data_IF_232551890538
#
_entry.id   IF_232551890538
#
_cell.length_a   1.000
_cell.length_b   1.000
_cell.length_c   1.000
_cell.angle_alpha   90.00
_cell.angle_beta   90.00
_cell.angle_gamma   90.00
#
_symmetry.space_group_name_H-M   'P 1'
#
loop_
_entity.id
_entity.type
_entity.pdbx_description
1 polymer ?
#
# COMPACT_ATOMS: atom_id res chain seq x y z
N UNK A 1 8.37 -4.74 40.32
CA UNK A 1 8.22 -4.37 39.09
C UNK A 1 6.97 -4.07 38.66
N UNK A 2 7.16 -2.69 38.39
CA UNK A 2 6.05 -1.74 38.47
C UNK A 2 5.53 -2.24 36.84
N UNK A 3 3.92 -2.04 36.83
CA UNK A 3 2.95 -2.56 35.89
C UNK A 3 3.63 -1.63 34.23
N UNK A 4 3.76 -0.41 34.84
CA UNK A 4 3.64 1.15 34.35
C UNK A 4 5.28 0.66 33.15
N UNK A 5 6.36 0.14 33.56
CA UNK A 5 7.41 -0.30 33.31
C UNK A 5 7.06 -1.03 32.16
N UNK A 6 6.69 -2.07 32.84
CA UNK A 6 6.26 -3.55 31.83
C UNK A 6 5.10 -2.70 30.04
N UNK A 7 4.52 -2.29 30.26
CA UNK A 7 3.31 -0.92 29.46
C UNK A 7 4.55 -0.26 28.28
N UNK A 8 5.40 0.17 29.07
CA UNK A 8 6.44 0.97 28.16
C UNK A 8 7.40 0.12 27.17
N UNK A 9 7.55 -0.31 27.79
CA UNK A 9 8.37 -1.30 27.42
C UNK A 9 8.33 -2.19 26.59
N UNK A 10 6.72 -2.97 26.36
CA UNK A 10 6.23 -3.84 25.46
C UNK A 10 6.19 -3.43 24.34
N UNK A 11 6.01 -1.70 23.85
CA UNK A 11 6.33 -1.56 22.07
C UNK A 11 7.41 -1.25 22.17
N UNK A 12 8.66 -0.95 22.90
CA UNK A 12 9.83 -0.94 22.73
C UNK A 12 10.60 -2.33 22.50
N UNK A 13 9.80 -3.49 22.95
CA UNK A 13 10.42 -5.06 23.01
C UNK A 13 9.34 -5.25 21.35
N UNK A 14 8.47 -4.65 20.94
CA UNK A 14 7.52 -5.20 19.83
C UNK A 14 8.26 -4.62 18.73
N UNK A 15 8.86 -3.25 18.84
CA UNK A 15 9.43 -2.50 17.73
C UNK A 15 11.05 -3.21 17.53
N UNK A 16 11.65 -4.11 18.51
CA UNK A 16 12.89 -4.73 18.69
C UNK A 16 12.37 -6.58 18.05
N UNK A 17 11.31 -6.70 18.24
CA UNK A 17 10.82 -8.43 17.59
C UNK A 17 10.57 -7.83 16.44
N UNK A 18 9.90 -6.85 15.98
CA UNK A 18 9.37 -6.89 14.22
C UNK A 18 10.23 -6.62 13.26
N UNK A 19 11.60 -6.30 14.28
CA UNK A 19 12.42 -5.53 13.15
C UNK A 19 12.24 -3.93 12.12
N UNK A 20 11.51 -3.87 12.79
CA UNK A 20 10.50 -2.20 11.50
C UNK A 20 11.82 -1.29 11.25
N UNK A 21 12.57 -1.05 12.54
CA UNK A 21 13.79 -0.29 13.01
C UNK A 21 14.81 -0.69 11.79
N UNK A 22 15.23 -1.71 11.37
CA UNK A 22 16.22 -2.37 10.41
C UNK A 22 15.93 -2.24 9.19
N UNK A 23 14.49 -2.26 8.65
CA UNK A 23 13.62 -1.74 7.88
C UNK A 23 13.73 -0.03 7.19
N UNK A 24 13.35 0.74 8.65
CA UNK A 24 13.41 2.19 8.08
C UNK A 24 14.50 2.33 7.99
N UNK A 25 15.69 1.93 8.87
CA UNK A 25 17.45 2.23 8.52
C UNK A 25 17.71 1.95 7.21
N UNK A 26 17.37 0.24 6.48
CA UNK A 26 17.65 0.40 4.97
C UNK A 26 16.68 1.29 3.92
N UNK A 27 15.66 1.85 4.24
CA UNK A 27 14.85 2.83 3.51
C UNK A 27 15.63 4.13 3.08
N UNK A 28 15.86 4.66 4.57
CA UNK A 28 16.60 5.48 4.41
C UNK A 28 18.15 5.73 4.05
N UNK A 29 18.89 4.41 4.37
CA UNK A 29 19.84 4.93 3.88
C UNK A 29 20.18 3.90 2.36
N UNK A 30 19.10 3.66 1.27
CA UNK A 30 18.71 3.63 0.32
C UNK A 30 18.35 5.37 -0.54
N UNK A 31 17.65 5.69 0.75
CA UNK A 31 17.40 6.94 -0.11
C UNK A 31 18.32 8.05 0.32
N UNK A 32 19.42 8.14 1.10
CA UNK A 32 20.79 8.79 1.07
C UNK A 32 21.44 8.23 0.02
N UNK A 33 21.73 6.70 -0.46
CA UNK A 33 22.31 6.43 -1.52
C UNK A 33 22.72 6.98 -2.79
N UNK A 34 20.78 6.45 -2.59
CA UNK A 34 20.73 7.27 -4.18
C UNK A 34 20.43 8.63 -4.58
N UNK A 35 20.50 9.98 -3.20
CA UNK A 35 21.09 10.83 -2.94
C UNK A 35 22.36 11.14 -3.85
N UNK A 36 23.07 10.32 -2.96
CA UNK A 36 24.30 10.59 -2.65
C UNK A 36 25.06 10.02 -4.42
N UNK A 37 24.50 9.42 -5.06
CA UNK A 37 24.69 8.90 -6.10
C UNK A 37 24.41 10.47 -7.03
N UNK A 38 23.31 10.76 -6.76
CA UNK A 38 22.59 11.57 -7.55
C UNK A 38 23.42 12.43 -7.79
N UNK A 39 24.03 13.42 -6.71
CA UNK A 39 25.07 14.58 -7.10
C UNK A 39 26.11 14.46 -7.25
N UNK A 40 26.77 12.96 -7.18
CA UNK A 40 28.00 12.62 -7.97
C UNK A 40 27.61 12.68 -9.62
N UNK A 41 26.29 12.76 -9.73
CA UNK A 41 26.11 12.12 -11.17
C UNK A 41 26.13 13.40 -11.98
N UNK A 42 26.79 13.15 -13.55
CA UNK A 42 27.11 14.26 -14.43
C UNK A 42 25.38 14.89 -14.98
N UNK A 43 25.70 16.55 -15.00
CA UNK A 43 24.71 17.41 -15.49
C UNK A 43 23.54 16.85 -16.46
N UNK A 44 23.56 15.81 -16.94
CA UNK A 44 22.75 15.16 -17.97
C UNK A 44 22.21 14.12 -16.97
N UNK A 45 22.09 13.81 -16.00
CA UNK A 45 21.65 12.79 -15.25
C UNK A 45 20.74 13.77 -13.93
N UNK A 46 20.79 15.20 -13.67
CA UNK A 46 19.95 15.88 -12.82
C UNK A 46 18.81 15.82 -13.21
N UNK A 47 17.99 15.53 -14.68
CA UNK A 47 16.94 14.92 -14.51
C UNK A 47 16.16 14.24 -13.59
N UNK A 48 16.82 13.00 -13.73
CA UNK A 48 16.79 11.75 -12.75
C UNK A 48 16.45 12.24 -11.02
N UNK A 49 16.78 13.54 -11.16
CA UNK A 49 16.54 13.73 -9.59
C UNK A 49 15.30 14.23 -8.47
N UNK A 50 14.14 13.83 -9.71
CA UNK A 50 12.92 13.32 -8.93
C UNK A 50 13.01 11.72 -8.48
N UNK A 51 13.99 11.18 -8.71
CA UNK A 51 13.94 10.01 -8.33
C UNK A 51 14.34 9.72 -6.71
N UNK A 52 15.16 10.86 -6.11
CA UNK A 52 15.43 10.52 -4.60
C UNK A 52 14.96 11.56 -4.20
N UNK A 53 13.87 12.40 -4.73
CA UNK A 53 12.95 12.71 -4.07
C UNK A 53 11.84 12.10 -3.94
N UNK A 54 11.57 11.03 -5.09
CA UNK A 54 10.06 10.04 -4.92
C UNK A 54 10.38 9.39 -3.90
N UNK A 55 11.75 8.58 -3.93
CA UNK A 55 12.42 7.45 -2.91
C UNK A 55 12.20 8.44 -1.63
N UNK A 56 12.64 9.72 -1.06
CA UNK A 56 12.25 9.99 0.11
C UNK A 56 10.66 10.42 0.34
N UNK A 57 10.25 10.07 -0.42
CA UNK A 57 8.42 10.44 -0.33
C UNK A 57 7.78 9.73 0.23
N UNK A 58 8.60 8.45 -0.58
CA UNK A 58 7.73 7.18 -0.09
C UNK A 58 8.26 6.49 1.11
N UNK A 59 9.51 6.61 1.48
CA UNK A 59 9.96 6.25 3.01
C UNK A 59 9.32 7.18 3.65
N UNK A 60 9.10 8.09 3.36
CA UNK A 60 8.30 9.03 4.50
C UNK A 60 7.06 8.95 4.85
N UNK A 61 6.31 8.16 3.39
CA UNK A 61 4.88 7.88 3.17
C UNK A 61 4.97 6.62 4.28
N UNK A 62 6.21 5.87 3.81
CA UNK A 62 5.46 3.95 4.42
C UNK A 62 5.73 4.56 6.26
N UNK A 63 6.81 5.28 6.83
CA UNK A 63 6.79 5.80 7.84
C UNK A 63 5.52 6.50 8.44
N UNK A 64 5.00 7.55 8.02
CA UNK A 64 3.77 7.93 8.23
C UNK A 64 2.94 7.21 8.51
N UNK A 65 2.84 6.87 7.39
CA UNK A 65 1.73 5.28 7.72
C UNK A 65 1.79 3.90 9.18
N UNK A 66 3.06 3.93 9.43
CA UNK A 66 3.49 3.02 10.31
C UNK A 66 3.32 4.23 11.71
N UNK A 67 3.54 5.29 11.64
CA UNK A 67 3.59 6.01 12.75
C UNK A 67 2.16 6.50 13.32
N UNK A 68 1.24 6.91 12.68
CA UNK A 68 0.11 7.55 12.74
C UNK A 68 -0.65 6.83 13.64
N UNK A 69 -1.05 5.34 12.91
CA UNK A 69 -1.77 4.79 13.72
C UNK A 69 -1.55 4.42 14.65
N UNK A 70 -0.28 4.26 15.25
CA UNK A 70 -0.06 3.76 16.62
C UNK A 70 0.21 4.94 17.24
N UNK A 71 0.43 6.16 17.10
CA UNK A 71 0.16 7.21 17.62
C UNK A 71 -1.11 7.41 18.23
N UNK A 72 -2.20 7.08 17.10
CA UNK A 72 -3.18 6.95 17.51
C UNK A 72 -4.33 5.90 18.50
N UNK A 73 -3.63 4.85 17.90
CA UNK A 73 -3.54 3.84 19.31
C UNK A 73 -3.24 4.07 21.40
N UNK A 74 -2.30 5.02 20.81
CA UNK A 74 -1.48 5.26 22.03
C UNK A 74 -2.66 6.41 22.64
N UNK A 75 -3.36 7.22 21.92
CA UNK A 75 -3.86 8.43 22.42
C UNK A 75 -5.08 7.80 23.11
N UNK A 76 -5.40 6.61 24.16
CA UNK A 76 -7.02 6.39 24.47
C UNK A 76 -6.89 6.77 25.53
N UNK A 77 -8.20 7.21 26.28
CA UNK A 77 -8.54 7.78 27.51
C UNK A 77 -7.72 7.07 28.73
N UNK A 78 -7.84 5.59 28.53
CA UNK A 78 -6.41 5.07 29.63
C UNK A 78 -5.75 5.34 29.58
N UNK A 79 -4.59 5.67 28.64
CA UNK A 79 -3.20 6.27 28.78
C UNK A 79 -3.36 7.86 28.37
N UNK A 80 -4.41 8.49 28.88
CA UNK A 80 -4.34 9.94 28.90
C UNK A 80 -4.31 10.40 30.78
N UNK A 81 -5.16 8.96 31.26
CA UNK A 81 -4.76 9.26 33.00
C UNK A 81 -3.77 8.77 33.21
N UNK A 82 -2.95 7.96 32.42
CA UNK A 82 -1.50 7.83 32.74
C UNK A 82 -0.22 8.19 32.52
N UNK A 83 -0.65 9.83 31.28
CA UNK A 83 0.76 10.34 31.04
C UNK A 83 0.40 11.39 30.46
N UNK A 84 0.02 12.43 31.62
CA UNK A 84 -0.49 14.05 31.68
C UNK A 84 0.15 14.64 30.05
N UNK A 85 -0.82 15.38 29.51
CA UNK A 85 -0.50 16.08 28.14
C UNK A 85 -0.09 15.51 27.16
N UNK A 86 -0.55 13.60 27.13
CA UNK A 86 0.07 12.94 26.12
C UNK A 86 -0.21 13.12 24.78
N UNK A 87 -1.94 13.88 24.73
CA UNK A 87 -2.47 14.48 23.57
C UNK A 87 -1.78 15.98 23.15
N UNK A 88 -1.72 16.38 23.68
CA UNK A 88 -0.60 17.65 23.38
C UNK A 88 0.79 17.50 22.55
N UNK A 89 1.28 16.52 23.25
CA UNK A 89 2.84 15.52 22.83
C UNK A 89 2.74 15.07 21.23
N UNK A 90 1.53 14.11 21.44
CA UNK A 90 1.03 13.34 20.11
C UNK A 90 0.92 14.40 19.06
N UNK A 91 0.34 15.62 18.94
CA UNK A 91 -0.07 16.64 18.41
C UNK A 91 1.10 17.23 17.96
N UNK A 92 1.46 17.77 18.59
CA UNK A 92 2.80 18.38 18.42
C UNK A 92 4.05 17.59 17.55
N UNK A 93 4.33 16.22 17.91
CA UNK A 93 5.00 14.94 17.47
C UNK A 93 4.48 15.32 15.95
N UNK A 94 3.23 14.69 15.69
CA UNK A 94 2.62 14.75 14.39
C UNK A 94 3.05 15.34 13.40
N UNK A 95 2.83 17.09 14.05
CA UNK A 95 2.64 18.16 13.31
C UNK A 95 4.46 18.18 12.85
N UNK A 96 5.20 18.34 13.60
CA UNK A 96 6.97 18.91 13.50
C UNK A 96 7.51 16.99 12.48
N UNK A 97 6.78 15.94 12.81
CA UNK A 97 7.26 15.01 11.91
C UNK A 97 6.71 15.17 10.14
N UNK A 98 5.66 15.66 10.28
CA UNK A 98 4.98 15.84 8.69
C UNK A 98 5.91 17.42 7.96
N UNK A 99 6.24 18.30 8.90
CA UNK A 99 6.78 19.43 8.59
C UNK A 99 8.60 18.85 8.53
N UNK A 100 9.10 18.12 9.24
CA UNK A 100 10.62 17.57 9.05
C UNK A 100 10.52 16.52 7.91
N UNK A 101 9.64 15.91 7.64
CA UNK A 101 9.68 14.93 7.00
C UNK A 101 9.33 15.86 5.32
N UNK A 102 8.55 16.92 5.25
CA UNK A 102 8.83 17.95 3.81
C UNK A 102 9.50 18.39 3.92
N UNK A 103 10.34 18.98 4.83
CA UNK A 103 11.77 19.57 4.89
C UNK A 103 12.76 19.05 4.02
N UNK A 104 13.14 17.63 4.32
CA UNK A 104 14.13 16.49 4.29
C UNK A 104 14.07 16.31 2.52
N UNK A 105 12.33 16.11 2.19
CA UNK A 105 12.12 16.00 0.52
C UNK A 105 12.13 17.60 0.26
N UNK A 106 11.96 18.24 0.45
CA UNK A 106 12.12 19.84 0.09
C UNK A 106 13.44 19.98 -0.35
N UNK A 107 14.11 19.69 0.67
CA UNK A 107 16.07 19.64 0.21
C UNK A 107 16.32 18.92 -0.75
N UNK A 108 15.93 17.77 -0.80
CA UNK A 108 16.24 16.79 -2.23
C UNK A 108 16.19 16.81 -3.40
N UNK A 109 14.40 17.41 -3.62
CA UNK A 109 14.39 17.96 -4.54
C UNK A 109 14.59 19.50 -5.17
N UNK A 110 14.94 19.87 -4.11
CA UNK A 110 15.48 21.67 -4.29
C UNK A 110 16.86 21.87 -4.62
N UNK A 111 17.79 20.64 -4.18
CA UNK A 111 19.18 20.42 -4.86
C UNK A 111 19.38 20.15 -6.16
N UNK A 112 18.01 19.36 -7.05
CA UNK A 112 18.07 18.81 -7.67
C UNK A 112 17.32 19.42 -9.19
N UNK A 113 16.21 20.56 -8.39
CA UNK A 113 15.37 21.75 -9.50
C UNK A 113 15.39 22.72 -9.51
N UNK A 114 16.00 23.30 -8.45
CA UNK A 114 15.97 24.43 -7.51
C UNK A 114 14.72 25.19 -6.88
N UNK A 115 13.75 23.83 -7.04
CA UNK A 115 12.16 24.60 -6.32
C UNK A 115 11.66 23.54 -5.23
N UNK A 116 12.55 23.86 -4.25
CA UNK A 116 12.57 23.21 -3.03
C UNK A 116 10.63 23.46 -2.55
N UNK A 117 10.46 24.62 -2.74
CA UNK A 117 9.21 24.89 -1.96
C UNK A 117 7.79 24.02 -2.45
N UNK A 118 7.81 23.76 -3.90
CA UNK A 118 6.52 22.62 -4.29
C UNK A 118 6.77 21.45 -3.69
N UNK A 119 8.02 21.02 -3.52
CA UNK A 119 8.17 19.67 -3.01
C UNK A 119 7.80 19.16 -1.41
N UNK A 120 8.13 20.56 -0.94
CA UNK A 120 7.63 20.65 0.78
C UNK A 120 5.89 20.74 0.49
N UNK A 121 5.64 22.07 0.10
CA UNK A 121 4.03 21.61 0.30
C UNK A 121 3.51 19.99 -0.32
N UNK A 122 4.16 19.54 -1.43
CA UNK A 122 3.60 18.32 -2.10
C UNK A 122 3.68 17.52 -1.13
N UNK A 123 4.73 17.21 -0.44
CA UNK A 123 4.74 16.03 0.65
C UNK A 123 4.11 16.21 1.74
N UNK A 124 3.82 17.80 2.41
CA UNK A 124 3.37 18.03 3.54
C UNK A 124 1.83 17.52 3.12
N UNK A 125 1.17 18.51 1.86
CA UNK A 125 0.07 17.85 1.72
C UNK A 125 -0.51 16.28 1.47
N UNK A 126 0.41 15.38 1.11
CA UNK A 126 0.43 13.88 0.35
C UNK A 126 0.20 13.37 2.13
N UNK A 127 1.06 13.34 3.24
CA UNK A 127 1.02 13.18 4.32
C UNK A 127 -0.12 13.64 5.22
N UNK A 128 -0.66 15.09 4.95
CA UNK A 128 -1.74 15.24 5.22
C UNK A 128 -3.25 14.52 5.17
N UNK A 129 -3.30 14.41 3.55
CA UNK A 129 -4.41 13.51 3.04
C UNK A 129 -4.13 12.01 3.46
N UNK A 130 -2.83 11.76 3.54
CA UNK A 130 -3.01 9.87 4.27
C UNK A 130 -3.75 10.30 5.45
N UNK A 131 -2.91 10.82 6.53
CA UNK A 131 -3.77 11.44 7.87
C UNK A 131 -4.88 11.34 8.01
N UNK A 132 -5.16 12.21 6.78
CA UNK A 132 -7.28 12.39 6.46
C UNK A 132 -7.82 11.40 6.50
N UNK A 133 -7.30 10.54 5.77
CA UNK A 133 -8.23 9.04 5.04
C UNK A 133 -7.76 7.71 6.18
N UNK A 134 -7.53 8.12 6.92
CA UNK A 134 -7.01 7.01 8.51
C UNK A 134 -8.54 7.53 9.09
N UNK A 135 -8.99 8.94 9.16
CA UNK A 135 -10.20 9.12 9.57
C UNK A 135 -11.27 8.67 9.09
N UNK A 136 -11.45 9.14 7.49
CA UNK A 136 -12.61 8.86 6.58
C UNK A 136 -11.84 9.04 4.96
N UNK A 137 -12.05 7.68 4.66
CA UNK A 137 -11.64 7.79 3.28
C UNK A 137 -12.42 8.66 2.55
N UNK A 138 -12.98 9.17 2.57
CA UNK A 138 -13.77 10.36 2.01
C UNK A 138 -13.23 11.69 2.13
N UNK A 139 -11.95 11.80 2.76
CA UNK A 139 -11.11 13.19 3.01
C UNK A 139 -10.05 13.02 1.76
N UNK A 140 -10.19 11.85 1.08
CA UNK A 140 -9.55 11.75 -0.23
C UNK A 140 -10.22 12.06 -1.50
N UNK A 141 -11.49 12.10 -1.26
CA UNK A 141 -12.28 12.41 -2.89
C UNK A 141 -12.39 14.27 -2.64
N UNK A 142 -11.88 15.05 -2.23
CA UNK A 142 -11.46 16.36 -2.43
C UNK A 142 -10.25 17.08 -3.29
N UNK A 143 -9.13 15.73 -2.67
CA UNK A 143 -8.29 15.65 -3.97
C UNK A 143 -8.16 15.00 -5.27
N UNK A 144 -9.25 13.84 -5.01
CA UNK A 144 -8.87 13.06 -6.37
C UNK A 144 -10.30 14.22 -7.46
N UNK A 145 -10.69 14.93 -6.86
CA UNK A 145 -12.00 16.10 -7.43
C UNK A 145 -10.99 16.96 -7.91
N UNK A 146 -10.25 17.53 -7.11
CA UNK A 146 -9.38 18.65 -7.21
C UNK A 146 -8.15 18.30 -8.36
N UNK A 147 -7.88 17.11 -8.34
CA UNK A 147 -7.05 16.44 -10.11
C UNK A 147 -7.51 16.61 -10.82
N UNK A 148 -8.77 16.30 -10.76
CA UNK A 148 -9.91 15.99 -11.88
C UNK A 148 -9.99 17.51 -12.28
N UNK A 149 -10.38 18.15 -11.38
CA UNK A 149 -10.69 19.30 -11.75
C UNK A 149 -9.71 20.32 -12.31
N UNK A 150 -8.48 19.72 -11.71
CA UNK A 150 -7.10 20.88 -12.32
C UNK A 150 -7.30 20.78 -13.86
N UNK A 151 -7.67 20.15 -14.69
CA UNK A 151 -7.75 20.32 -15.84
C UNK A 151 -8.56 21.11 -16.58
N UNK A 152 -9.54 21.31 -15.77
CA UNK A 152 -10.27 23.16 -15.58
C UNK A 152 -9.90 24.13 -15.34
N UNK A 153 -8.82 23.94 -14.52
CA UNK A 153 -8.69 25.37 -13.67
C UNK A 153 -8.46 26.30 -15.30
N UNK A 154 -9.10 27.61 -14.93
CA UNK A 154 -8.95 28.49 -15.86
C UNK A 154 -6.90 29.35 -16.09
N UNK A 155 -6.91 29.68 -16.84
CA UNK A 155 -5.45 29.52 -17.76
C UNK A 155 -4.67 30.50 -16.94
N UNK A 156 -5.81 31.96 -16.60
CA UNK A 156 -5.18 32.88 -15.81
C UNK A 156 -4.91 32.02 -14.22
N UNK A 157 -5.08 31.59 -13.72
CA UNK A 157 -4.81 30.14 -12.39
C UNK A 157 -3.54 29.49 -12.57
N UNK A 158 -3.50 29.50 -13.51
CA UNK A 158 -2.16 28.56 -14.05
C UNK A 158 -0.81 29.41 -14.58
N UNK A 159 -1.33 30.60 -14.89
CA UNK A 159 -0.01 31.66 -15.27
C UNK A 159 0.21 32.58 -14.05
N UNK A 160 -1.14 32.59 -12.79
CA UNK A 160 -0.41 32.89 -11.74
C UNK A 160 0.23 32.10 -10.94
N UNK A 161 0.12 30.64 -10.87
CA UNK A 161 1.12 29.48 -10.76
C UNK A 161 2.78 29.45 -10.74
N UNK A 162 2.56 29.80 -12.45
CA UNK A 162 4.03 30.18 -13.46
C UNK A 162 4.64 31.58 -12.86
N UNK A 163 4.05 32.53 -12.85
CA UNK A 163 4.28 34.11 -12.49
C UNK A 163 4.23 34.36 -10.78
N UNK A 164 4.51 33.37 -10.04
CA UNK A 164 4.45 34.11 -8.75
C UNK A 164 5.64 33.51 -8.23
N UNK A 165 6.08 34.08 -7.52
CA UNK A 165 8.12 33.53 -6.81
C UNK A 165 7.49 32.53 -6.30
N UNK A 166 8.40 31.22 -6.19
CA UNK A 166 7.86 30.06 -5.99
C UNK A 166 7.70 30.01 -3.82
N UNK A 167 8.36 30.93 -3.09
CA UNK A 167 7.82 30.33 -2.18
C UNK A 167 7.14 31.59 -1.44
N UNK A 168 6.67 32.07 -2.32
CA UNK A 168 5.20 32.98 -2.04
C UNK A 168 3.81 32.44 -2.38
N UNK A 169 3.91 31.59 -3.26
CA UNK A 169 2.79 30.12 -3.63
C UNK A 169 2.91 29.08 -2.75
N UNK A 170 4.06 28.43 -2.43
CA UNK A 170 4.51 27.74 -1.39
C UNK A 170 3.64 28.65 0.02
N UNK A 171 3.58 29.48 0.70
CA UNK A 171 3.78 30.04 1.70
C UNK A 171 2.05 30.51 1.73
N UNK A 172 1.52 30.78 0.80
CA UNK A 172 -0.20 30.90 0.04
C UNK A 172 -0.49 29.67 0.53
N UNK A 173 -0.02 28.77 -0.43
CA UNK A 173 -0.86 27.05 -0.22
C UNK A 173 -0.74 26.09 0.93
N UNK A 174 0.91 26.81 2.26
CA UNK A 174 0.73 26.35 3.64
C UNK A 174 -0.48 26.72 4.41
N UNK A 175 -0.20 28.44 4.20
CA UNK A 175 -1.15 29.27 4.99
C UNK A 175 -2.95 28.54 4.60
N UNK A 176 -3.25 28.25 3.52
CA UNK A 176 -4.35 27.95 3.21
C UNK A 176 -4.52 26.52 3.42
N UNK A 177 -3.36 25.28 4.04
CA UNK A 177 -3.59 23.74 4.32
C UNK A 177 -3.57 24.07 5.95
N UNK A 178 -3.01 25.23 6.59
CA UNK A 178 -2.96 24.97 8.49
C UNK A 178 -4.10 24.79 8.99
N UNK A 179 -5.23 25.76 8.64
CA UNK A 179 -6.76 25.24 8.87
C UNK A 179 -7.06 23.98 9.08
N UNK A 180 -7.14 23.29 7.81
CA UNK A 180 -7.26 21.83 8.10
C UNK A 180 -6.48 21.15 8.21
N UNK A 181 -4.98 21.10 8.17
CA UNK A 181 -4.33 20.25 8.96
C UNK A 181 -4.48 20.29 10.44
N UNK A 182 -4.83 21.42 11.45
CA UNK A 182 -5.35 21.68 12.51
C UNK A 182 -6.48 20.40 12.92
N UNK A 183 -7.80 20.99 12.06
CA UNK A 183 -8.47 20.23 12.45
C UNK A 183 -8.30 18.70 11.74
N UNK A 184 -7.44 18.36 10.90
CA UNK A 184 -7.47 16.56 10.85
C UNK A 184 -6.97 16.04 12.32
N UNK A 185 -5.86 16.87 12.34
CA UNK A 185 -5.08 16.31 13.84
C UNK A 185 -6.01 16.57 14.99
N UNK A 186 -6.95 17.46 15.27
CA UNK A 186 -7.89 17.38 16.31
C UNK A 186 -8.78 16.09 16.19
N UNK A 187 -9.30 16.00 14.77
CA UNK A 187 -10.24 14.53 14.54
C UNK A 187 -9.52 13.20 14.99
N UNK A 188 -8.06 13.56 14.88
CA UNK A 188 -7.19 11.88 14.63
C UNK A 188 -6.92 11.52 15.75
N UNK A 189 -7.08 12.59 16.99
CA UNK A 189 -6.22 12.51 18.37
C UNK A 189 -7.27 13.70 18.85
N UNK A 190 -8.95 12.67 19.53
CA UNK A 190 -9.62 13.44 19.98
C UNK A 190 -9.39 13.68 21.40
N UNK A 191 -10.53 14.51 22.15
CA UNK A 191 -9.91 14.85 23.47
C UNK A 191 -10.81 13.54 24.02
N UNK A 192 -10.53 12.84 25.17
CA UNK A 192 -10.93 11.51 25.22
C UNK A 192 -12.50 11.79 25.68
N UNK A 193 -12.78 10.17 26.69
CA UNK A 193 -14.30 10.18 26.65
C UNK A 193 -14.88 8.94 25.47
N UNK A 194 -16.49 9.64 25.50
CA UNK A 194 -17.57 8.66 24.66
C UNK A 194 -17.31 8.80 22.88
N UNK A 195 -17.04 10.20 22.70
CA UNK A 195 -16.60 10.53 21.62
C UNK A 195 -15.40 9.31 20.82
N UNK A 196 -14.23 8.92 21.67
CA UNK A 196 -13.37 8.10 21.06
C UNK A 196 -13.56 6.87 21.32
N UNK A 197 -14.52 6.19 22.28
CA UNK A 197 -15.23 5.04 22.18
C UNK A 197 -16.10 4.94 20.79
N UNK A 198 -16.77 5.53 20.43
CA UNK A 198 -17.75 5.52 19.31
C UNK A 198 -17.13 5.35 18.27
N UNK A 199 -16.28 6.49 17.90
CA UNK A 199 -15.41 6.37 16.57
C UNK A 199 -14.50 5.34 16.36
N UNK A 200 -14.13 4.37 17.31
CA UNK A 200 -13.67 3.49 17.67
C UNK A 200 -14.05 1.74 17.20
N UNK A 201 -15.29 2.24 17.77
CA UNK A 201 -16.80 1.29 17.33
C UNK A 201 -17.27 1.66 15.91
N UNK A 202 -17.05 2.96 15.59
CA UNK A 202 -17.74 2.98 14.19
C UNK A 202 -15.90 2.24 13.59
N UNK A 203 -15.51 2.59 13.51
CA UNK A 203 -13.83 2.31 12.94
C UNK A 203 -14.07 0.64 12.79
N UNK A 204 -14.36 0.34 14.01
CA UNK A 204 -14.45 -1.32 14.17
C UNK A 204 -15.90 -2.00 13.71
N UNK A 205 -16.59 -1.99 14.06
CA UNK A 205 -17.82 -1.90 12.89
C UNK A 205 -18.06 -2.00 11.36
N UNK A 206 -16.79 -0.26 11.11
CA UNK A 206 -16.53 -0.52 9.05
C UNK A 206 -15.53 -1.55 8.97
N UNK A 207 -14.38 -2.19 10.07
CA UNK A 207 -13.61 -3.56 9.73
C UNK A 207 -14.18 -4.63 9.78
N UNK A 208 -15.36 -4.66 10.14
CA UNK A 208 -15.88 -6.11 10.70
C UNK A 208 -16.99 -5.95 9.79
N UNK A 209 -17.49 -5.02 8.89
CA UNK A 209 -18.40 -5.02 8.05
C UNK A 209 -17.87 -5.71 6.68
N UNK A 210 -15.98 -4.67 6.26
CA UNK A 210 -16.04 -4.88 5.55
C UNK A 210 -15.22 -6.21 5.43
N UNK A 211 -14.97 -7.26 6.20
CA UNK A 211 -14.71 -8.65 6.45
C UNK A 211 -16.02 -9.54 6.34
N UNK A 212 -17.15 -9.22 6.52
CA UNK A 212 -18.68 -10.18 6.85
C UNK A 212 -19.18 -9.72 5.48
N UNK A 213 -19.27 -8.84 4.74
CA UNK A 213 -19.70 -8.60 3.68
C UNK A 213 -21.09 -8.54 3.31
N UNK A 214 -21.48 -8.17 2.21
CA UNK A 214 -22.88 -7.63 1.66
C UNK A 214 -23.94 -8.39 2.84
N UNK A 215 -24.53 -7.64 3.56
CA UNK A 215 -25.49 -7.96 4.31
C UNK A 215 -25.30 -7.63 5.94
N UNK A 216 -23.96 -6.61 6.50
CA UNK A 216 -23.98 -6.62 7.81
C UNK A 216 -23.56 -4.79 7.56
N UNK A 217 -24.29 -4.31 6.34
CA UNK A 217 -23.97 -2.95 6.19
C UNK A 217 -25.08 -2.14 6.85
N UNK A 218 -25.33 -1.21 7.82
CA UNK A 218 -26.44 -0.08 8.44
C UNK A 218 -26.36 0.90 7.52
N UNK A 219 -27.21 1.24 6.81
CA UNK A 219 -27.69 2.52 6.12
C UNK A 219 -26.88 3.69 6.07
N UNK A 220 -25.71 3.79 7.02
CA UNK A 220 -25.22 5.04 7.49
C UNK A 220 -23.96 5.27 6.32
N UNK A 221 -23.22 4.40 5.20
CA UNK A 221 -22.49 4.55 4.75
C UNK A 221 -22.66 4.25 3.49
N UNK A 222 -23.38 5.33 2.68
CA UNK A 222 -23.89 5.45 1.04
C UNK A 222 -22.92 5.49 0.33
N UNK A 223 -21.62 5.77 0.48
CA UNK A 223 -20.46 5.46 -0.56
C UNK A 223 -19.53 4.65 -0.54
N UNK A 224 -19.19 4.31 0.47
CA UNK A 224 -18.78 2.81 1.12
C UNK A 224 -19.38 2.14 0.47
N UNK A 225 -20.68 1.97 0.15
CA UNK A 225 -21.49 1.26 -0.36
C UNK A 225 -21.10 1.04 -2.03
N UNK A 226 -21.17 2.37 -2.61
CA UNK A 226 -21.32 2.42 -3.95
C UNK A 226 -19.85 1.80 -4.61
N UNK A 227 -18.97 2.30 -3.64
CA UNK A 227 -17.59 1.31 -4.28
C UNK A 227 -17.46 0.07 -3.95
N UNK A 228 -18.41 0.05 -2.91
CA UNK A 228 -17.98 -1.75 -2.07
C UNK A 228 -19.20 -2.37 -3.22
N UNK A 229 -20.64 -2.05 -3.46
CA UNK A 229 -21.20 -2.42 -4.60
C UNK A 229 -21.07 -3.68 -5.39
N UNK A 230 -20.00 -2.95 -6.98
CA UNK A 230 -19.72 -4.16 -7.66
C UNK A 230 -18.93 -5.23 -7.06
N UNK A 231 -17.97 -5.06 -5.99
CA UNK A 231 -17.10 -6.14 -5.76
C UNK A 231 -17.59 -6.75 -4.99
N UNK A 232 -19.14 -6.25 -3.93
CA UNK A 232 -19.82 -7.17 -3.39
C UNK A 232 -20.59 -8.09 -4.04
N UNK A 233 -21.22 -7.54 -5.34
CA UNK A 233 -21.96 -8.17 -6.50
C UNK A 233 -21.45 -9.02 -7.32
N UNK A 234 -20.13 -9.22 -7.32
CA UNK A 234 -19.40 -10.21 -7.86
C UNK A 234 -19.01 -11.20 -6.76
N UNK A 235 -18.66 -10.91 -5.68
CA UNK A 235 -19.20 -11.40 -5.05
C UNK A 235 -20.15 -12.73 -4.61
N UNK A 236 -21.54 -11.95 -4.42
CA UNK A 236 -22.68 -12.53 -3.82
C UNK A 236 -22.47 -13.50 -5.25
N UNK A 237 -22.38 -12.98 -6.55
CA UNK A 237 -22.49 -14.01 -7.69
C UNK A 237 -21.58 -15.11 -8.06
N UNK A 238 -20.60 -14.82 -7.14
CA UNK A 238 -19.54 -16.10 -7.07
C UNK A 238 -20.09 -16.92 -5.80
N UNK A 239 -20.48 -16.41 -4.62
CA UNK A 239 -21.30 -17.54 -4.11
C UNK A 239 -22.36 -18.38 -4.39
N UNK A 240 -23.81 -17.52 -5.32
CA UNK A 240 -24.58 -17.80 -6.15
C UNK A 240 -23.98 -18.93 -7.58
N UNK A 241 -22.64 -19.25 -7.32
CA UNK A 241 -22.01 -20.18 -8.34
C UNK A 241 -22.53 -19.64 -9.75
N UNK A 242 -22.46 -18.27 -9.90
CA UNK A 242 -22.48 -18.02 -11.39
C UNK A 242 -21.69 -17.64 -11.71
N UNK A 243 -20.24 -16.70 -10.81
CA UNK A 243 -19.11 -16.89 -11.76
C UNK A 243 -17.72 -16.94 -10.46
N UNK A 244 -17.18 -18.09 -10.49
CA UNK A 244 -16.41 -18.49 -9.57
C UNK A 244 -15.55 -19.56 -10.04
N UNK A 245 -14.64 -20.01 -9.16
CA UNK A 245 -13.53 -20.88 -9.51
C UNK A 245 -13.85 -22.13 -9.37
N UNK A 246 -14.62 -22.76 -10.32
CA UNK A 246 -15.72 -24.48 -10.39
C UNK A 246 -14.35 -25.17 -9.61
N UNK A 247 -14.71 -25.64 -8.40
CA UNK A 247 -14.46 -26.41 -7.66
C UNK A 247 -14.81 -26.56 -6.00
N UNK A 248 -14.24 -27.57 -5.21
CA UNK A 248 -14.28 -27.48 -3.67
C UNK A 248 -13.51 -26.94 -3.42
N UNK A 249 -12.59 -26.75 -3.32
CA UNK A 249 -11.75 -25.39 -2.70
C UNK A 249 -11.55 -24.38 -2.90
N UNK A 250 -12.24 -23.97 -4.34
CA UNK A 250 -12.84 -22.29 -4.78
C UNK A 250 -13.69 -22.13 -3.59
N UNK A 251 -14.64 -22.78 -4.00
CA UNK A 251 -15.91 -22.54 -3.00
C UNK A 251 -15.74 -22.28 -1.42
N UNK A 252 -14.56 -23.14 -0.59
CA UNK A 252 -14.49 -23.23 0.36
C UNK A 252 -13.57 -21.76 0.48
N UNK A 253 -13.00 -21.09 0.21
CA UNK A 253 -11.83 -20.25 -0.11
C UNK A 253 -12.96 -18.87 -0.57
N UNK A 254 -13.78 -19.03 -1.23
CA UNK A 254 -15.23 -17.36 -0.99
C UNK A 254 -15.72 -18.11 0.32
N UNK A 255 -15.90 -18.89 0.97
CA UNK A 255 -16.61 -19.04 2.17
C UNK A 255 -15.39 -18.52 2.79
N UNK A 256 -14.56 -18.49 3.64
CA UNK A 256 -13.47 -17.81 3.74
C UNK A 256 -14.40 -16.00 4.07
N UNK A 257 -14.75 -15.67 2.67
CA UNK A 257 -15.39 -14.39 2.94
C UNK A 257 -15.11 -13.48 1.80
N UNK A 258 -15.33 -12.10 1.72
CA UNK A 258 -15.31 -11.39 0.37
C UNK A 258 -14.09 -10.58 0.98
N UNK A 259 -12.92 -10.88 1.45
CA UNK A 259 -12.08 -10.03 1.81
C UNK A 259 -10.73 -10.73 1.26
N UNK A 260 -11.34 -11.85 0.57
CA UNK A 260 -10.66 -13.26 -0.01
C UNK A 260 -10.57 -13.39 -1.55
N UNK A 261 -11.86 -12.57 -1.99
CA UNK A 261 -12.19 -12.39 -2.94
C UNK A 261 -11.26 -11.51 -4.41
N UNK A 262 -10.99 -12.09 -5.20
CA UNK A 262 -10.04 -11.47 -6.11
C UNK A 262 -10.55 -9.68 -6.86
N UNK A 263 -12.46 -9.66 -6.59
CA UNK A 263 -12.19 -8.64 -7.12
C UNK A 263 -12.24 -7.24 -6.56
N UNK A 264 -11.97 -7.07 -5.38
CA UNK A 264 -11.50 -6.43 -4.28
C UNK A 264 -10.34 -5.88 -4.62
N UNK A 265 -8.88 -6.50 -5.04
CA UNK A 265 -7.94 -6.07 -5.44
C UNK A 265 -7.56 -5.41 -7.01
N UNK A 266 -8.54 -6.15 -7.63
CA UNK A 266 -8.59 -5.69 -8.96
C UNK A 266 -9.63 -4.23 -9.17
N UNK A 267 -10.69 -4.26 -8.13
CA UNK A 267 -11.16 -2.68 -8.07
C UNK A 267 -10.37 -1.92 -7.74
N UNK A 268 -9.21 -1.85 -6.28
CA UNK A 268 -8.33 -1.04 -6.26
C UNK A 268 -7.48 -0.79 -7.62
N UNK A 269 -6.88 -1.76 -8.17
CA UNK A 269 -6.14 -1.80 -9.63
C UNK A 269 -7.11 -0.75 -10.36
N UNK A 270 -7.48 -1.04 -11.16
CA UNK A 270 -9.11 -0.13 -11.68
C UNK A 270 -9.35 1.30 -11.57
N UNK A 271 -9.21 1.69 -10.04
CA UNK A 271 -9.42 2.66 -9.36
C UNK A 271 -8.11 3.59 -9.86
N UNK A 272 -6.93 3.09 -9.08
CA UNK A 272 -5.60 3.57 -9.16
C UNK A 272 -5.50 3.84 -10.70
N UNK A 273 -5.67 2.39 -11.65
CA UNK A 273 -5.13 3.21 -12.91
C UNK A 273 -6.12 4.45 -13.35
N UNK A 274 -7.31 4.44 -12.49
CA UNK A 274 -8.28 6.26 -13.12
C UNK A 274 -7.93 6.91 -13.07
N UNK A 275 -7.18 6.80 -11.54
CA UNK A 275 -6.54 8.11 -10.63
C UNK A 275 -5.41 8.39 -11.45
N UNK A 276 -4.16 7.41 -12.07
CA UNK A 276 -3.35 7.56 -12.47
C UNK A 276 -3.43 8.57 -13.99
N UNK A 277 -4.13 7.55 -14.78
CA UNK A 277 -4.39 8.33 -16.10
C UNK A 277 -4.71 9.71 -16.15
N UNK A 278 -6.02 9.89 -15.25
CA UNK A 278 -6.28 11.63 -15.07
C UNK A 278 -5.29 12.02 -14.25
N UNK A 279 -4.43 12.26 -13.89
CA UNK A 279 -3.47 12.87 -13.41
C UNK A 279 -2.36 12.86 -14.18
N UNK A 280 -2.11 11.73 -14.90
CA UNK A 280 -0.91 11.83 -15.99
C UNK A 280 -1.35 12.06 -17.25
N UNK A 281 -2.44 12.61 -17.64
CA UNK A 281 -2.80 13.55 -18.96
C UNK A 281 -3.17 15.15 -18.24
N UNK A 282 -3.26 15.15 -17.33
CA UNK A 282 -2.86 16.64 -16.39
C UNK A 282 -1.37 16.94 -16.33
N UNK A 283 -0.80 16.18 -16.03
CA UNK A 283 0.72 16.45 -15.62
C UNK A 283 1.77 16.18 -17.08
N UNK A 284 1.40 16.53 -18.35
CA UNK A 284 2.26 16.55 -19.67
C UNK A 284 3.92 17.50 -19.50
N UNK A 285 3.54 17.92 -18.14
CA UNK A 285 4.56 18.59 -17.91
C UNK A 285 5.73 18.15 -17.30
N UNK A 286 5.45 17.01 -16.49
CA UNK A 286 5.91 15.47 -15.83
C UNK A 286 6.17 14.88 -16.46
N UNK A 287 7.19 14.44 -17.80
CA UNK A 287 6.94 13.44 -18.43
C UNK A 287 7.77 11.94 -17.28
N UNK A 288 8.77 12.74 -16.88
CA UNK A 288 9.50 11.71 -15.71
C UNK A 288 8.29 10.75 -14.58
N UNK A 289 7.32 10.84 -14.43
CA UNK A 289 6.22 10.57 -13.13
C UNK A 289 5.73 9.29 -13.96
N UNK A 290 5.93 8.57 -15.36
CA UNK A 290 5.02 7.50 -15.88
C UNK A 290 5.39 6.49 -15.16
N UNK A 291 6.97 5.85 -14.82
CA UNK A 291 7.48 5.43 -14.38
C UNK A 291 7.13 4.49 -12.31
N UNK A 292 6.84 6.02 -12.10
CA UNK A 292 6.33 6.18 -10.67
C UNK A 292 4.68 5.65 -10.55
N UNK A 293 4.31 6.18 -10.95
CA UNK A 293 2.81 5.90 -11.28
C UNK A 293 2.71 4.15 -11.77
N UNK A 294 3.67 3.41 -13.02
CA UNK A 294 3.36 2.19 -12.94
C UNK A 294 3.67 1.50 -11.94
N UNK A 295 4.94 1.55 -10.82
CA UNK A 295 5.60 1.11 -10.08
C UNK A 295 4.37 1.02 -8.52
N UNK A 296 3.28 1.97 -8.39
CA UNK A 296 2.27 2.44 -7.68
C UNK A 296 1.44 1.83 -8.01
N UNK A 297 0.69 1.54 -8.80
CA UNK A 297 0.01 0.56 -9.37
C UNK A 297 0.23 -1.55 -8.60
N UNK A 298 2.13 -1.52 -8.53
CA UNK A 298 2.28 -2.54 -7.99
C UNK A 298 1.78 -2.77 -6.44
N UNK A 299 1.62 -1.66 -5.87
CA UNK A 299 0.93 -1.65 -4.46
C UNK A 299 -0.16 -2.55 -4.37
N UNK A 300 -1.70 -2.22 -4.77
CA UNK A 300 -2.82 -3.31 -4.98
C UNK A 300 -2.39 -4.71 -5.30
N UNK A 301 -1.44 -4.84 -6.10
CA UNK A 301 -1.44 -6.34 -6.12
C UNK A 301 -0.75 -7.13 -5.28
N UNK A 302 0.38 -6.56 -4.72
CA UNK A 302 1.04 -6.86 -3.42
C UNK A 302 0.13 -7.11 -2.35
N UNK A 303 -0.78 -5.64 -1.58
CA UNK A 303 -1.77 -6.17 -0.96
C UNK A 303 -3.01 -7.14 -1.24
N UNK A 304 -3.03 -8.11 -2.40
CA UNK A 304 -3.77 -8.56 -2.61
C UNK A 304 -2.85 -10.08 -1.81
N UNK A 305 -1.93 -10.25 -2.48
CA UNK A 305 -1.41 -11.02 -1.88
C UNK A 305 -0.68 -10.87 0.00
N UNK A 306 -0.85 -9.94 0.61
CA UNK A 306 -0.99 -9.49 1.99
C UNK A 306 -2.52 -9.71 2.87
N UNK A 307 -3.50 -9.46 2.01
CA UNK A 307 -5.18 -9.83 2.64
C UNK A 307 -5.01 -11.29 2.25
N UNK A 308 -4.76 -12.13 1.13
CA UNK A 308 -4.64 -13.56 1.49
C UNK A 308 -4.12 -14.22 2.33
N UNK A 309 -2.87 -13.98 2.88
CA UNK A 309 -2.63 -14.82 3.68
C UNK A 309 -3.09 -14.13 5.65
N UNK A 310 -3.50 -12.81 5.13
CA UNK A 310 -3.96 -12.76 6.99
C UNK A 310 -4.65 -13.15 6.87
N UNK A 311 -5.75 -13.16 5.92
CA UNK A 311 -7.17 -13.72 5.98
C UNK A 311 -6.85 -15.19 6.28
N UNK A 312 -6.07 -15.55 5.75
CA UNK A 312 -6.08 -17.51 5.83
C UNK A 312 -5.95 -17.57 7.27
N UNK A 313 -5.00 -16.46 8.17
CA UNK A 313 -4.28 -16.98 9.39
C UNK A 313 -5.74 -16.61 10.14
N UNK A 314 -6.59 -15.52 10.08
CA UNK A 314 -7.69 -14.84 11.27
C UNK A 314 -8.76 -16.26 10.87
N UNK A 315 -9.00 -16.32 9.44
CA UNK A 315 -9.97 -17.31 9.44
C UNK A 315 -9.62 -19.10 9.76
N UNK A 316 -8.81 -19.16 10.79
CA UNK A 316 -8.33 -20.71 10.91
C UNK A 316 -9.38 -21.32 11.86
N UNK A 317 -10.37 -20.61 12.41
CA UNK A 317 -11.74 -21.12 13.06
C UNK A 317 -13.02 -21.79 12.06
N UNK A 318 -12.99 -20.79 11.30
CA UNK A 318 -13.95 -20.70 9.84
C UNK A 318 -12.93 -22.19 8.88
N UNK A 319 -12.15 -22.15 8.59
CA UNK A 319 -11.07 -23.23 7.99
C UNK A 319 -11.56 -24.61 8.92
N UNK A 320 -11.80 -24.48 10.18
CA UNK A 320 -11.78 -25.83 10.92
C UNK A 320 -13.34 -26.52 10.78
N UNK A 321 -14.33 -25.65 10.52
CA UNK A 321 -15.41 -25.49 10.59
C UNK A 321 -16.06 -25.90 9.51
N UNK A 322 -15.60 -25.52 8.25
CA UNK A 322 -15.88 -25.90 6.52
C UNK A 322 -15.04 -27.24 6.37
N UNK A 323 -14.31 -28.21 6.89
CA UNK A 323 -13.61 -29.09 6.82
C UNK A 323 -14.77 -30.47 7.75
N UNK A 324 -15.17 -29.82 8.28
CA UNK A 324 -16.53 -30.47 9.24
C UNK A 324 -17.82 -30.66 8.08
N UNK A 325 -17.88 -30.00 6.90
CA UNK A 325 -18.96 -30.01 5.87
C UNK A 325 -18.71 -31.31 5.20
N UNK A 326 -19.93 -31.77 4.32
CA UNK A 326 -19.70 -33.29 4.32
C UNK A 326 -19.26 -32.78 2.51
N UNK A 327 -18.89 -31.61 1.61
CA UNK A 327 -18.23 -31.40 0.88
C UNK A 327 -16.81 -31.03 0.65
N UNK A 328 -16.18 -31.69 1.80
CA UNK A 328 -14.57 -30.97 2.15
C UNK A 328 -13.94 -31.94 0.85
N UNK A 329 -13.15 -31.42 0.81
CA UNK A 329 -12.10 -32.27 0.25
C UNK A 329 -11.32 -33.47 0.81
N UNK A 330 -10.81 -34.70 0.25
CA UNK A 330 -10.16 -35.56 0.88
C UNK A 330 -8.73 -34.65 1.63
N UNK A 331 -8.16 -34.53 2.50
CA UNK A 331 -7.46 -34.69 3.23
C UNK A 331 -6.33 -34.20 2.90
N UNK A 332 -5.73 -35.47 1.96
CA UNK A 332 -4.49 -35.62 1.27
C UNK A 332 -4.30 -34.82 -0.08
N UNK A 333 -5.54 -34.45 -0.58
CA UNK A 333 -5.46 -33.40 -1.95
C UNK A 333 -6.09 -32.15 -1.63
N UNK A 334 -6.15 -31.78 -0.22
CA UNK A 334 -6.96 -30.42 0.40
C UNK A 334 -5.98 -29.92 0.25
N UNK A 335 -4.77 -29.82 0.06
CA UNK A 335 -3.52 -28.26 0.22
C UNK A 335 -3.47 -28.31 -1.41
N UNK A 336 -3.20 -29.37 -1.99
CA UNK A 336 -3.00 -28.96 -3.80
C UNK A 336 -4.24 -28.17 -4.32
N UNK A 337 -5.20 -28.55 -4.00
CA UNK A 337 -6.42 -27.56 -4.56
C UNK A 337 -6.59 -26.44 -4.12
N UNK A 338 -6.50 -26.37 -3.05
CA UNK A 338 -6.52 -25.17 -2.04
C UNK A 338 -5.09 -24.29 -2.83
N UNK A 339 -4.17 -24.70 -2.93
CA UNK A 339 -3.09 -23.52 -3.52
C UNK A 339 -3.28 -23.29 -5.30
N UNK A 340 -3.97 -24.17 -5.65
CA UNK A 340 -4.29 -23.99 -7.01
C UNK A 340 -5.36 -23.12 -7.08
N UNK A 341 -6.67 -22.86 -6.18
CA UNK A 341 -7.41 -21.97 -6.41
C UNK A 341 -6.49 -20.81 -6.04
N UNK A 342 -5.69 -20.19 -4.97
CA UNK A 342 -4.76 -19.18 -4.47
C UNK A 342 -4.30 -18.89 -5.85
N UNK A 343 -3.45 -19.72 -6.64
CA UNK A 343 -2.21 -19.17 -7.82
C UNK A 343 -3.99 -18.88 -8.57
N UNK A 344 -4.75 -19.34 -9.11
CA UNK A 344 -5.87 -18.75 -10.29
C UNK A 344 -6.20 -17.41 -9.76
N UNK A 345 -6.78 -16.98 -8.30
CA UNK A 345 -6.86 -16.28 -7.93
C UNK A 345 -6.14 -14.95 -8.04
N UNK A 346 -4.66 -14.93 -7.44
CA UNK A 346 -3.77 -14.45 -7.54
C UNK A 346 -3.22 -14.50 -9.28
N UNK A 347 -3.87 -15.09 -10.30
CA UNK A 347 -3.24 -14.96 -11.24
C UNK A 347 -4.16 -14.11 -12.19
N UNK A 348 -5.44 -13.81 -11.70
CA UNK A 348 -6.55 -13.04 -12.18
C UNK A 348 -6.05 -11.65 -11.87
N UNK A 349 -5.79 -11.47 -10.43
CA UNK A 349 -5.06 -10.10 -9.99
C UNK A 349 -4.00 -9.55 -10.66
N UNK A 350 -3.39 -10.44 -11.00
CA UNK A 350 -1.87 -10.35 -11.38
C UNK A 350 -2.02 -9.80 -12.92
N UNK A 351 -3.00 -10.64 -14.27
CA UNK A 351 -3.54 -10.50 -14.97
C UNK A 351 -4.09 -9.10 -15.35
N UNK A 352 -4.82 -8.35 -14.29
CA UNK A 352 -5.54 -6.94 -14.29
C UNK A 352 -4.37 -6.14 -14.10
N UNK A 353 -3.36 -6.67 -13.35
CA UNK A 353 -2.23 -5.41 -12.95
C UNK A 353 -1.81 -5.13 -14.10
N UNK A 354 -1.30 -6.83 -15.16
CA UNK A 354 -0.77 -6.65 -16.51
C UNK A 354 -1.30 -5.91 -17.29
N UNK A 355 -2.65 -5.89 -17.48
CA UNK A 355 -3.42 -5.03 -18.79
C UNK A 355 -3.75 -3.44 -18.13
N UNK A 356 -3.83 -3.25 -17.17
CA UNK A 356 -3.78 -2.09 -16.27
C UNK A 356 -2.12 -1.37 -16.06
N UNK A 357 -1.66 -1.85 -16.10
CA UNK A 357 0.36 -1.32 -16.55
C UNK A 357 0.47 -1.15 -18.06
N UNK A 358 0.33 -1.94 -18.58
CA UNK A 358 0.11 -1.86 -19.98
C UNK A 358 -0.08 -0.57 -20.68
N UNK A 359 -1.57 -0.70 -20.13
CA UNK A 359 -2.26 0.75 -20.47
C UNK A 359 -1.41 1.90 -20.26
N UNK A 360 -1.19 2.04 -18.68
CA UNK A 360 -0.58 3.40 -17.86
C UNK A 360 0.93 3.23 -18.75
N UNK A 361 1.72 2.12 -19.18
CA UNK A 361 3.17 2.23 -19.81
C UNK A 361 3.29 2.78 -21.15
N UNK A 362 1.74 2.54 -21.46
CA UNK A 362 1.45 3.12 -22.90
C UNK A 362 1.26 4.75 -22.90
N UNK A 363 0.37 4.95 -21.84
CA UNK A 363 0.03 6.38 -21.85
C UNK A 363 0.89 7.54 -21.61
N UNK A 364 1.69 7.13 -20.70
CA UNK A 364 2.43 7.76 -19.79
C UNK A 364 4.11 7.38 -19.45
N UNK A 365 4.41 6.73 -20.22
CA UNK A 365 6.12 5.89 -20.46
C UNK A 365 6.45 6.31 -21.53
N UNK A 366 7.57 7.00 -21.38
CA UNK A 366 8.36 7.11 -22.69
C UNK A 366 8.65 5.88 -23.63
N UNK A 367 8.34 5.51 -25.09
CA UNK A 367 8.51 4.66 -25.87
C UNK A 367 9.45 3.70 -25.70
N UNK A 368 10.71 3.96 -25.40
CA UNK A 368 11.76 3.41 -25.39
C UNK A 368 12.60 2.68 -24.26
N UNK A 369 11.20 3.37 -22.97
CA UNK A 369 11.15 2.72 -21.61
C UNK A 369 10.37 1.91 -21.48
N UNK A 370 9.22 1.98 -21.97
CA UNK A 370 8.10 1.34 -21.55
C UNK A 370 7.57 0.10 -21.07
N UNK A 371 8.51 -0.72 -22.42
CA UNK A 371 8.53 -2.64 -22.21
C UNK A 371 9.47 -3.08 -21.29
N UNK A 372 10.32 -2.19 -20.93
CA UNK A 372 11.51 -2.65 -19.52
C UNK A 372 10.95 -2.58 -18.45
N UNK A 373 10.26 -1.25 -17.97
CA UNK A 373 9.47 -0.76 -17.00
C UNK A 373 8.22 -1.88 -16.60
N UNK A 374 7.54 -2.09 -17.56
CA UNK A 374 6.49 -2.56 -17.92
C UNK A 374 6.90 -4.35 -17.31
N UNK A 375 7.93 -4.76 -17.96
CA UNK A 375 8.58 -6.23 -17.49
C UNK A 375 8.89 -6.56 -16.13
N UNK A 376 9.72 -5.60 -15.51
CA UNK A 376 10.01 -5.39 -14.71
C UNK A 376 8.89 -5.36 -13.58
N UNK A 377 7.90 -4.31 -13.22
CA UNK A 377 6.92 -4.42 -12.74
C UNK A 377 6.23 -5.88 -12.76
N UNK A 378 5.82 -6.55 -14.15
CA UNK A 378 5.02 -7.79 -13.87
C UNK A 378 5.99 -9.14 -13.20
N UNK A 379 7.16 -8.97 -13.64
CA UNK A 379 8.07 -10.23 -12.64
C UNK A 379 8.01 -9.70 -11.17
N UNK A 380 8.37 -8.64 -10.80
CA UNK A 380 8.14 -8.73 -9.62
C UNK A 380 7.10 -8.64 -8.76
N UNK A 381 5.63 -8.55 -9.46
CA UNK A 381 4.19 -8.90 -8.78
C UNK A 381 4.63 -10.47 -8.64
N UNK A 382 4.51 -11.12 -10.29
CA UNK A 382 5.06 -12.44 -10.23
C UNK A 382 5.78 -13.26 -9.19
N UNK A 383 6.57 -12.69 -9.13
CA UNK A 383 7.88 -13.27 -8.02
C UNK A 383 6.77 -13.31 -5.92
N UNK A 384 6.26 -12.56 -6.34
CA UNK A 384 5.38 -12.74 -4.87
C UNK A 384 4.50 -13.86 -4.79
N UNK A 385 4.28 -14.48 -6.11
CA UNK A 385 2.99 -15.92 -6.30
C UNK A 385 3.75 -17.52 -5.31
N UNK A 386 4.95 -17.07 -5.09
CA UNK A 386 5.78 -18.43 -4.41
C UNK A 386 5.53 -18.43 -2.78
N UNK A 387 5.10 -17.28 -2.42
CA UNK A 387 4.89 -16.60 -1.08
C UNK A 387 2.94 -17.08 -0.71
N UNK A 388 2.23 -17.65 -1.73
CA UNK A 388 1.05 -17.70 -1.22
C UNK A 388 1.36 -18.77 -1.14
N UNK A 389 1.92 -19.61 -1.19
CA UNK A 389 2.14 -21.42 -1.01
C UNK A 389 2.65 -21.96 0.11
N UNK A 390 3.12 -20.91 0.79
CA UNK A 390 4.15 -20.84 1.80
C UNK A 390 3.46 -21.72 3.34
N UNK A 391 3.72 -22.61 4.26
CA UNK A 391 3.41 -23.03 5.22
C UNK A 391 2.66 -21.89 6.09
N UNK A 392 1.54 -21.63 6.25
CA UNK A 392 0.75 -20.83 7.17
C UNK A 392 1.01 -21.30 8.47
N UNK A 393 1.34 -22.13 8.81
CA UNK A 393 1.77 -22.65 10.47
C UNK A 393 2.65 -22.61 11.21
N UNK A 394 3.81 -22.57 10.33
CA UNK A 394 5.31 -22.33 10.80
C UNK A 394 5.87 -20.94 11.04
N UNK A 395 5.13 -20.24 10.33
CA UNK A 395 6.13 -19.03 9.84
C UNK A 395 5.01 -17.71 10.74
N UNK A 396 5.67 -17.40 11.66
CA UNK A 396 5.50 -16.03 12.05
C UNK A 396 4.62 -15.02 11.54
N UNK A 397 4.31 -13.47 12.02
CA UNK A 397 4.05 -12.81 10.98
C UNK A 397 4.78 -11.79 10.09
N UNK A 398 4.33 -11.73 9.28
CA UNK A 398 4.16 -11.12 7.86
C UNK A 398 5.62 -10.25 8.19
N UNK A 399 6.17 -9.80 8.74
CA UNK A 399 7.56 -8.89 8.52
C UNK A 399 8.43 -9.45 7.27
N UNK A 400 8.19 -10.01 6.54
CA UNK A 400 9.02 -10.13 5.02
C UNK A 400 7.97 -9.15 4.40
N UNK A 401 6.53 -8.81 4.44
CA UNK A 401 6.22 -8.07 3.52
C UNK A 401 6.82 -6.86 3.37
N UNK A 402 6.90 -5.77 4.83
CA UNK A 402 7.42 -4.57 4.77
C UNK A 402 8.86 -4.51 4.11
N UNK A 403 9.40 -5.52 4.33
CA UNK A 403 10.72 -5.67 3.85
C UNK A 403 10.78 -5.74 1.63
N UNK A 404 9.64 -6.94 1.27
CA UNK A 404 9.42 -6.61 0.31
C UNK A 404 8.95 -5.61 -0.30
N UNK A 405 8.32 -5.44 0.04
CA UNK A 405 7.51 -3.66 -0.46
C UNK A 405 8.39 -2.34 -0.21
N UNK A 406 9.39 -2.71 1.05
CA UNK A 406 10.36 -1.36 0.88
C UNK A 406 11.54 -1.72 0.01
N UNK A 407 11.86 -2.93 -0.71
CA UNK A 407 12.76 -3.10 -1.57
C UNK A 407 12.07 -2.90 -3.04
N UNK A 408 10.44 -3.33 -3.04
CA UNK A 408 9.98 -2.88 -4.79
C UNK A 408 9.97 -1.61 -4.58
N UNK A 409 9.97 -0.77 -3.47
CA UNK A 409 9.76 0.51 -3.73
C UNK A 409 11.20 1.59 -3.64
N UNK A 410 11.85 0.86 -3.41
CA UNK A 410 13.00 1.45 -3.04
C UNK A 410 13.83 1.16 -4.99
N UNK A 411 13.89 -0.24 -5.32
CA UNK A 411 14.64 -0.76 -6.13
C UNK A 411 13.87 -0.31 -7.58
N UNK A 412 12.78 -0.32 -7.42
CA UNK A 412 11.77 0.11 -8.82
C UNK A 412 11.51 1.17 -9.50
N UNK A 413 11.69 2.38 -8.55
CA UNK A 413 12.22 4.04 -8.90
C UNK A 413 13.82 3.41 -9.39
N UNK A 414 14.90 3.73 -9.03
CA UNK A 414 16.25 3.54 -9.19
C UNK A 414 16.16 2.77 -10.40
N UNK A 415 15.74 1.83 -10.89
CA UNK A 415 15.83 1.06 -12.34
C UNK A 415 14.88 2.18 -13.09
N UNK A 416 14.18 3.02 -12.83
CA UNK A 416 13.33 3.77 -13.76
C UNK A 416 14.43 4.80 -13.93
N UNK A 417 15.67 5.23 -13.92
CA UNK A 417 16.37 5.93 -14.27
C UNK A 417 17.61 5.52 -14.76
N UNK A 418 17.70 3.96 -14.29
CA UNK A 418 18.90 3.91 -15.24
C UNK A 418 18.63 2.67 -16.24
N UNK A 419 17.12 1.93 -16.31
CA UNK A 419 16.84 1.27 -17.27
C UNK A 419 17.28 1.77 -18.66
N UNK A 420 16.41 2.93 -19.37
CA UNK A 420 17.09 3.29 -20.16
C UNK A 420 18.02 3.29 -20.69
N UNK A 421 19.34 3.52 -19.92
CA UNK A 421 20.39 3.57 -20.46
C UNK A 421 21.09 2.48 -20.65
N UNK A 422 20.79 1.05 -20.06
CA UNK A 422 21.30 -0.04 -20.36
C UNK A 422 20.72 -0.88 -21.55
N UNK A 423 21.68 -1.66 -21.96
CA UNK A 423 21.63 -2.43 -23.43
C UNK A 423 20.34 -3.04 -23.03
N UNK A 424 19.51 -3.44 -23.81
CA UNK A 424 18.06 -4.41 -23.32
C UNK A 424 18.95 -5.72 -22.90
N UNK A 425 19.65 -5.94 -24.03
CA UNK A 425 20.20 -8.20 -23.68
C UNK A 425 20.33 -8.05 -21.78
N UNK A 426 21.09 -7.36 -21.06
CA UNK A 426 21.25 -7.68 -19.49
C UNK A 426 19.66 -7.41 -18.98
N UNK A 427 18.87 -5.86 -19.33
CA UNK A 427 17.60 -6.51 -18.91
C UNK A 427 16.70 -7.44 -19.10
N UNK A 428 16.35 -8.11 -20.20
CA UNK A 428 16.02 -9.21 -20.73
C UNK A 428 16.62 -10.69 -19.85
N UNK A 429 17.75 -10.48 -19.41
CA UNK A 429 18.30 -11.35 -19.19
C UNK A 429 18.00 -11.81 -17.53
N UNK A 430 18.07 -10.51 -17.09
CA UNK A 430 17.27 -10.66 -16.09
C UNK A 430 15.76 -10.43 -15.47
N UNK A 431 15.27 -10.65 -16.34
CA UNK A 431 13.89 -10.59 -16.28
C UNK A 431 13.53 -12.17 -16.67
N UNK A 432 13.98 -12.65 -17.32
CA UNK A 432 13.91 -13.75 -17.88
C UNK A 432 14.72 -14.96 -16.59
N UNK A 433 15.87 -14.05 -15.88
CA UNK A 433 16.23 -14.95 -14.61
C UNK A 433 15.05 -14.78 -13.38
N UNK A 434 14.23 -13.92 -12.93
CA UNK A 434 13.78 -13.43 -11.97
C UNK A 434 12.42 -14.26 -11.83
N UNK A 435 12.51 -14.77 -13.33
CA UNK A 435 11.20 -15.03 -14.05
C UNK A 435 11.48 -17.06 -13.96
N UNK A 436 12.22 -17.09 -14.06
CA UNK A 436 12.63 -18.66 -13.49
C UNK A 436 13.12 -18.81 -11.80
N UNK A 437 13.41 -18.39 -11.42
CA UNK A 437 13.74 -17.99 -9.79
C UNK A 437 11.94 -17.93 -9.50
N UNK A 438 11.21 -17.27 -10.13
CA UNK A 438 10.09 -17.65 -9.06
C UNK A 438 9.21 -18.46 -9.76
N UNK A 439 9.76 -19.48 -10.76
CA UNK A 439 9.12 -20.78 -11.15
C UNK A 439 9.66 -21.63 -10.38
N UNK A 440 11.34 -22.04 -9.94
CA UNK A 440 11.62 -22.53 -9.74
C UNK A 440 11.14 -22.55 -8.00
N UNK A 441 10.74 -21.74 -7.69
CA UNK A 441 10.00 -21.35 -5.94
C UNK A 441 8.76 -21.62 -6.28
N UNK A 442 8.07 -21.49 -6.87
CA UNK A 442 6.65 -21.63 -6.50
C UNK A 442 6.73 -23.57 -6.96
N UNK A 443 7.30 -24.01 -7.97
CA UNK A 443 7.59 -25.77 -8.27
C UNK A 443 8.07 -26.55 -6.79
N UNK A 444 8.88 -25.32 -6.23
CA UNK A 444 9.62 -25.62 -4.78
C UNK A 444 8.50 -25.77 -3.94
N UNK A 445 7.99 -24.14 -3.44
CA UNK A 445 6.38 -24.54 -2.58
C UNK A 445 5.82 -25.82 -2.83
N UNK A 446 5.25 -25.30 -3.74
CA UNK A 446 3.87 -26.63 -4.56
C UNK A 446 3.94 -27.87 -4.11
N UNK A 447 5.68 -28.63 -4.32
CA UNK A 447 6.06 -29.84 -3.77
C UNK A 447 5.88 -29.48 -2.10
N UNK A 448 6.71 -28.96 -1.46
CA UNK A 448 6.34 -28.41 -0.27
C UNK A 448 4.96 -28.71 0.29
N UNK A 449 4.46 -27.92 -0.33
CA UNK A 449 2.90 -28.05 0.22
C UNK A 449 2.23 -29.06 0.31
N UNK A 450 2.25 -29.64 -1.06
CA UNK A 450 1.49 -31.16 -1.48
C UNK A 450 2.54 -32.22 -0.41
N UNK A 451 3.49 -32.03 0.10
CA UNK A 451 3.51 -33.22 0.92
C UNK A 451 3.62 -32.92 2.12
N UNK A 452 3.55 -31.63 2.62
CA UNK A 452 3.04 -31.19 4.26
C UNK A 452 1.62 -32.51 4.41
N UNK A 453 1.79 -32.51 5.63
CA UNK A 453 0.49 -33.23 6.60
C UNK A 453 -0.30 -31.55 6.39
N UNK A 454 -2.06 -32.24 6.40
CA UNK A 454 -3.04 -31.42 6.12
C UNK A 454 -2.68 -29.94 7.18
N UNK A 455 -2.31 -28.95 6.31
CA UNK A 455 -1.91 -27.64 6.53
C UNK A 455 -2.94 -26.71 7.24
N UNK A 456 -4.29 -27.44 7.38
CA UNK A 456 -5.32 -26.59 7.89
C UNK A 456 -6.17 -27.12 9.25
N UNK A 457 -6.78 -26.58 10.35
CA UNK A 457 -6.54 -25.27 9.87
C UNK A 457 -5.21 -24.39 10.30
N UNK A 458 -4.82 -23.38 9.90
CA UNK A 458 -3.73 -22.65 10.09
C UNK A 458 -3.47 -22.09 11.51
N UNK A 459 -2.16 -22.73 11.75
CA UNK A 459 -1.23 -22.96 12.60
C UNK A 459 -1.59 -24.05 14.03
N UNK A 460 -2.37 -24.80 13.60
CA UNK A 460 -2.22 -26.13 14.79
C UNK A 460 -1.50 -26.98 14.37
N UNK A 461 -0.57 -26.81 13.21
CA UNK A 461 0.81 -27.68 13.43
C UNK A 461 1.79 -27.43 14.21
N UNK A 462 2.08 -26.75 14.88
CA UNK A 462 3.27 -26.52 16.21
C UNK A 462 2.34 -26.86 17.45
N UNK A 463 2.13 -28.28 17.68
CA UNK A 463 1.92 -29.03 18.52
C UNK A 463 3.51 -30.06 18.45
#
# INVERSE_FOLDING_TARGET
MNAWRMLLVQPALERRLRRDAVVSLMLLATALIGEGWFVASPEAMRALGFLPFALGLLVTVYWWLTFLPRAILQNTPANAVLVPGLRRRLLVLAAGLCLAAGAVNAVMFGIATGRSGFAFVTTVTVLWLIAASLRSAWLLMPMLLASFLAAWYPAPLMAWFAGTAEWTGTLAILAAWLPLAGVTLLLLFPRGGDRHFAWRARAARLDLNMRKGPGAADGSDALGSVLRQPADLLYGAALDGRFGVRGRAGRLLDGLGPCLHWARPLGRIALGLLIMLAWGTYSRIAAGLGPFLLFALILPALTCVKTMTTGMKESSAEQALLRLTPAAPAPAVLNGEIGAALLRRFGVVWAGYLAASAVLAAVLVAPEARWMMWCCGAVIVAGCAPRLLRDYARTPEWTSFSRVFAAAVVVLPTLAGILPQLPHAPVYAGVLACLFVTLAGLRRQWRSMSAAPVGWPAGRLAA
#
